data_IF_813474562995
#
_entry.id   IF_813474562995
#
_cell.length_a   1.000
_cell.length_b   1.000
_cell.length_c   1.000
_cell.angle_alpha   90.00
_cell.angle_beta   90.00
_cell.angle_gamma   90.00
#
_symmetry.space_group_name_H-M   'P 1'
#
loop_
_entity.id
_entity.type
_entity.pdbx_description
1 polymer ?
#
# COMPACT_ATOMS: atom_id res chain seq x y z
N UNK A 1 21.68 10.66 5.09
CA UNK A 1 19.91 10.33 4.42
C UNK A 1 19.60 8.58 5.55
N UNK A 2 19.11 9.27 6.45
CA UNK A 2 18.74 8.20 7.68
C UNK A 2 17.37 7.13 7.01
N UNK A 3 18.16 6.42 6.51
CA UNK A 3 17.65 4.76 6.07
C UNK A 3 16.82 4.52 7.40
N UNK A 4 15.55 4.78 8.25
CA UNK A 4 15.02 3.87 8.96
C UNK A 4 14.83 2.50 8.53
N UNK A 5 15.31 1.75 9.17
CA UNK A 5 15.42 0.14 9.21
C UNK A 5 14.04 -0.23 9.47
N UNK A 6 13.38 -1.12 8.26
CA UNK A 6 12.60 -1.76 8.48
C UNK A 6 12.13 -2.55 9.39
N UNK A 7 12.71 -2.85 10.26
CA UNK A 7 12.89 -3.45 11.82
C UNK A 7 12.11 -2.80 12.78
N UNK A 8 12.57 -1.28 12.79
CA UNK A 8 12.56 -0.43 13.57
C UNK A 8 10.75 0.09 13.75
N UNK A 9 10.29 -0.36 12.66
CA UNK A 9 8.88 -0.18 12.09
C UNK A 9 7.84 -1.27 12.60
N UNK A 10 6.56 -0.69 13.80
CA UNK A 10 5.83 -1.63 14.55
C UNK A 10 5.40 -2.38 13.28
N UNK A 11 4.15 -3.80 13.28
CA UNK A 11 3.95 -4.11 12.92
C UNK A 11 2.98 -3.67 11.66
N UNK A 12 2.05 -2.77 12.46
CA UNK A 12 0.83 -1.87 11.91
C UNK A 12 1.00 -1.43 11.10
N UNK A 13 1.96 -0.76 11.04
CA UNK A 13 3.01 0.35 10.06
C UNK A 13 3.42 0.04 8.81
N UNK A 14 3.90 -1.27 9.20
CA UNK A 14 4.71 -2.19 8.17
C UNK A 14 3.81 -2.58 7.27
N UNK A 15 2.72 -3.23 7.80
CA UNK A 15 1.94 -3.67 6.49
C UNK A 15 1.31 -2.12 6.32
N UNK A 16 1.03 -1.31 6.62
CA UNK A 16 0.48 0.11 6.31
C UNK A 16 1.47 0.47 4.78
N UNK A 17 2.64 0.06 5.12
CA UNK A 17 3.54 0.60 4.11
C UNK A 17 3.41 -0.18 2.82
N UNK A 18 3.89 -1.61 3.54
CA UNK A 18 3.43 -2.94 2.10
C UNK A 18 2.17 -2.70 1.73
N UNK A 19 1.44 -2.01 2.02
CA UNK A 19 0.03 -1.50 1.41
C UNK A 19 0.10 -0.60 0.62
N UNK A 20 0.63 0.05 0.90
CA UNK A 20 1.18 1.28 0.18
C UNK A 20 1.70 0.81 -1.02
N UNK A 21 2.70 0.28 -1.28
CA UNK A 21 3.47 -0.42 -2.24
C UNK A 21 2.96 -1.37 -3.23
N UNK A 22 1.90 -2.05 -2.41
CA UNK A 22 1.19 -3.19 -3.36
C UNK A 22 0.06 -2.30 -4.09
N UNK A 23 -0.42 -1.46 -3.56
CA UNK A 23 -1.01 -0.57 -4.51
C UNK A 23 -0.79 0.11 -5.53
N UNK A 24 0.67 0.71 -5.57
CA UNK A 24 1.26 1.57 -6.64
C UNK A 24 2.13 0.52 -7.37
N UNK A 25 2.23 -0.92 -7.14
CA UNK A 25 2.79 -1.40 -7.89
C UNK A 25 1.84 -2.41 -8.61
N UNK A 26 0.61 -3.24 -8.25
CA UNK A 26 -0.50 -3.86 -8.50
C UNK A 26 -1.36 -2.87 -9.14
N UNK A 27 -1.88 -1.75 -8.69
CA UNK A 27 -3.12 -0.90 -9.09
C UNK A 27 -2.96 0.12 -9.64
N UNK A 28 -1.82 0.88 -9.82
CA UNK A 28 -0.90 2.31 -9.98
C UNK A 28 -1.25 3.63 -10.22
N UNK A 29 -2.00 3.17 -8.23
CA UNK A 29 -2.24 4.65 -7.33
C UNK A 29 -3.08 4.27 -6.62
N UNK A 30 -2.62 5.10 -5.32
CA UNK A 30 -2.66 5.29 -3.69
C UNK A 30 -3.02 6.48 -3.52
N UNK A 31 -4.09 6.50 -2.99
CA UNK A 31 -4.66 8.08 -2.43
C UNK A 31 -5.27 7.62 -0.89
N UNK A 32 -4.98 8.32 0.15
CA UNK A 32 -5.64 8.41 1.38
C UNK A 32 -6.75 7.84 1.94
N UNK A 33 -7.80 8.16 1.26
CA UNK A 33 -8.95 7.47 1.48
C UNK A 33 -8.83 5.86 1.47
N UNK A 34 -7.75 5.16 0.50
CA UNK A 34 -7.59 4.00 0.69
C UNK A 34 -6.90 3.62 1.93
N UNK A 35 -6.17 3.87 2.28
CA UNK A 35 -5.64 3.67 3.62
C UNK A 35 -6.54 3.74 4.57
N UNK A 36 -7.23 4.70 5.05
CA UNK A 36 -8.91 4.91 5.90
C UNK A 36 -9.50 3.85 5.91
N UNK A 37 -9.72 3.46 4.67
CA UNK A 37 -11.18 2.67 4.35
C UNK A 37 -10.10 1.23 4.96
N UNK A 38 -9.38 0.89 4.26
CA UNK A 38 -8.66 -0.29 4.87
C UNK A 38 -8.43 -0.82 6.30
N UNK A 39 -7.91 0.33 6.87
CA UNK A 39 -7.38 0.28 8.06
C UNK A 39 -7.71 1.16 9.38
N UNK A 40 -9.05 1.89 9.15
CA UNK A 40 -9.79 2.61 10.23
C UNK A 40 -9.07 3.60 10.25
N UNK A 41 -8.01 4.01 10.06
CA UNK A 41 -6.53 5.01 10.43
C UNK A 41 -7.37 6.15 9.82
N UNK A 42 -7.30 7.97 11.22
CA UNK A 42 -7.55 8.18 11.02
C UNK A 42 -6.87 9.58 9.78
N UNK A 43 -7.44 10.38 9.10
CA UNK A 43 -6.33 11.07 8.03
C UNK A 43 -5.30 11.84 8.12
N UNK A 44 -4.44 11.45 9.22
CA UNK A 44 -3.19 12.18 9.80
C UNK A 44 -2.23 11.28 10.32
N UNK A 45 -2.48 9.99 10.20
CA UNK A 45 -2.14 8.49 9.98
C UNK A 45 -1.73 8.16 8.81
N UNK A 46 -2.86 8.30 7.81
CA UNK A 46 -2.70 7.75 6.54
C UNK A 46 -1.81 8.73 5.91
N UNK A 47 -1.81 10.09 6.21
CA UNK A 47 -0.77 11.25 5.28
C UNK A 47 0.71 11.26 5.57
N UNK A 48 0.67 10.21 6.87
CA UNK A 48 2.31 10.30 8.01
C UNK A 48 2.61 8.85 6.76
N UNK A 49 1.96 7.97 6.98
CA UNK A 49 2.28 6.99 6.30
C UNK A 49 2.54 6.89 5.00
N UNK A 50 2.05 7.92 3.98
CA UNK A 50 2.02 8.18 2.60
C UNK A 50 3.72 8.84 2.76
N UNK A 51 3.77 9.79 3.55
CA UNK A 51 5.03 10.03 3.64
C UNK A 51 6.42 9.53 3.99
N UNK A 52 6.07 9.00 5.17
CA UNK A 52 7.05 7.78 5.57
C UNK A 52 7.45 6.40 4.86
N UNK A 53 6.23 6.42 3.30
CA UNK A 53 6.31 5.37 2.57
C UNK A 53 7.47 6.12 1.31
N UNK A 54 7.78 7.27 0.97
CA UNK A 54 8.33 8.54 0.45
C UNK A 54 8.87 8.52 0.71
N UNK A 55 10.19 8.26 2.18
CA UNK A 55 11.22 8.86 2.40
C UNK A 55 12.24 7.56 2.18
N UNK A 56 10.91 6.10 2.29
CA UNK A 56 12.10 5.04 2.22
C UNK A 56 12.04 4.89 1.12
N UNK A 57 11.28 4.84 -0.03
CA UNK A 57 11.01 4.63 -1.58
C UNK A 57 10.91 5.64 -2.37
N UNK A 58 12.06 6.39 -2.20
CA UNK A 58 12.14 7.63 -2.93
C UNK A 58 11.57 7.82 -4.55
N UNK A 59 12.34 6.48 -5.19
CA UNK A 59 11.98 6.06 -6.49
C UNK A 59 11.09 5.70 -6.92
N UNK A 60 10.01 4.90 -6.02
CA UNK A 60 8.94 4.04 -5.99
C UNK A 60 7.37 5.30 -6.15
N UNK A 61 7.84 6.43 -5.83
CA UNK A 61 6.47 6.86 -5.38
C UNK A 61 6.34 8.57 -6.19
N UNK A 62 5.68 9.17 -6.50
CA UNK A 62 5.38 10.64 -7.11
C UNK A 62 4.32 11.04 -7.34
N UNK A 63 3.68 12.55 -6.51
CA UNK A 63 2.28 12.79 -6.34
C UNK A 63 1.93 13.40 -7.92
N UNK A 64 0.78 13.02 -8.18
CA UNK A 64 -0.06 13.68 -9.43
C UNK A 64 -1.08 14.81 -8.75
N UNK A 65 -0.66 15.97 -8.97
CA UNK A 65 -1.38 16.96 -8.36
C UNK A 65 -2.88 17.35 -8.87
N UNK A 66 -3.11 16.56 -10.72
CA UNK A 66 -4.00 17.15 -11.32
C UNK A 66 -4.96 16.15 -10.61
N UNK A 67 -4.79 14.42 -10.39
CA UNK A 67 -5.57 13.79 -10.09
C UNK A 67 -6.06 13.58 -8.48
N UNK A 68 -5.06 14.47 -7.66
CA UNK A 68 -4.50 14.04 -6.50
C UNK A 68 -4.43 12.89 -5.91
N UNK A 69 -3.74 12.30 -6.73
CA UNK A 69 -3.21 10.61 -6.09
C UNK A 69 -1.70 10.28 -6.40
N UNK A 70 -1.33 9.19 -5.40
CA UNK A 70 0.25 8.73 -5.86
C UNK A 70 0.00 8.02 -6.94
N UNK A 71 1.23 7.76 -7.72
CA UNK A 71 1.25 6.83 -8.73
C UNK A 71 2.96 6.57 -8.82
N UNK A 72 3.26 5.19 -9.41
CA UNK A 72 4.42 4.95 -9.02
C UNK A 72 5.13 5.40 -10.23
N UNK A 73 6.50 5.60 -10.42
CA UNK A 73 7.37 6.19 -11.41
C UNK A 73 8.16 4.77 -12.22
N UNK A 74 8.72 4.83 -13.10
CA UNK A 74 9.70 3.79 -13.89
C UNK A 74 10.74 3.65 -13.15
N UNK A 75 11.13 4.19 -12.56
CA UNK A 75 12.49 3.41 -11.48
C UNK A 75 11.92 3.09 -10.08
N UNK A 76 10.55 2.01 -10.33
CA UNK A 76 10.17 1.43 -8.66
C UNK A 76 11.28 0.03 -8.91
N UNK A 77 11.32 0.12 -7.19
CA UNK A 77 12.27 -1.01 -7.09
C UNK A 77 11.31 -1.64 -5.64
N UNK A 78 10.39 -2.82 -5.58
CA UNK A 78 9.70 -2.68 -4.64
C UNK A 78 10.73 -3.33 -3.42
N UNK A 79 9.79 -2.65 -1.98
CA UNK A 79 11.07 -2.84 -0.53
C UNK A 79 10.52 -3.85 -0.18
N UNK A 80 9.00 -4.14 -0.06
CA UNK A 80 8.67 -5.18 0.54
C UNK A 80 8.58 -6.32 0.19
N UNK A 81 8.70 -7.48 0.65
CA UNK A 81 8.66 -8.94 0.26
C UNK A 81 7.43 -9.35 -0.11
N UNK A 82 6.74 -8.88 -1.46
CA UNK A 82 5.43 -9.83 -1.57
C UNK A 82 5.67 -11.32 -2.11
N UNK A 83 5.62 -12.17 -0.90
CA UNK A 83 5.53 -13.72 -0.79
C UNK A 83 4.01 -14.28 -2.03
N UNK A 84 3.82 -14.72 -3.20
CA UNK A 84 3.45 -14.62 -4.16
C UNK A 84 2.14 -15.33 -3.76
N UNK A 85 2.22 -16.45 -3.11
CA UNK A 85 1.04 -16.94 -2.08
C UNK A 85 0.06 -15.71 -1.46
N UNK A 86 0.51 -14.71 -0.92
CA UNK A 86 0.08 -13.97 -0.10
C UNK A 86 -0.97 -12.80 -0.67
N UNK A 87 -0.21 -12.52 -2.33
CA UNK A 87 -0.32 -11.60 -3.39
C UNK A 87 -1.55 -12.23 -3.99
N UNK A 88 -1.61 -13.48 -3.99
CA UNK A 88 -2.57 -14.53 -5.15
C UNK A 88 -3.87 -14.39 -3.95
N UNK A 89 -4.02 -14.30 -2.64
CA UNK A 89 -4.78 -14.73 -1.35
C UNK A 89 -5.19 -13.08 -1.54
N UNK A 90 -4.36 -12.26 -1.50
CA UNK A 90 -4.94 -10.53 -1.50
C UNK A 90 -5.83 -10.40 -2.73
N UNK A 91 -5.23 -10.67 -3.78
CA UNK A 91 -5.92 -10.27 -5.09
C UNK A 91 -7.04 -10.97 -5.58
N UNK A 92 -7.11 -12.16 -4.85
CA UNK A 92 -8.48 -13.42 -4.73
C UNK A 92 -9.70 -12.92 -3.62
N UNK A 93 -9.33 -12.24 -2.09
CA UNK A 93 -9.68 -12.63 -1.12
C UNK A 93 -9.53 -10.80 -0.35
N UNK A 94 -8.58 -10.20 -0.77
CA UNK A 94 -8.34 -8.83 -0.30
C UNK A 94 -7.36 -9.31 0.62
N UNK A 95 -6.15 -8.08 0.87
CA UNK A 95 -4.83 -7.72 1.31
C UNK A 95 -4.70 -8.17 2.76
N UNK A 96 -4.84 -8.70 3.42
CA UNK A 96 -4.35 -8.98 4.40
C UNK A 96 -6.18 -9.37 5.35
N UNK A 97 -6.26 -11.07 5.68
CA UNK A 97 -7.08 -11.32 6.80
C UNK A 97 -6.23 -11.80 7.95
N UNK A 98 -6.37 -10.27 8.67
CA UNK A 98 -6.90 -10.35 10.14
C UNK A 98 -8.21 -10.76 10.41
N UNK A 99 -8.51 -11.27 11.20
CA UNK A 99 -10.03 -11.37 11.67
C UNK A 99 -10.68 -10.26 11.98
N UNK A 100 -11.80 -9.46 10.99
CA UNK A 100 -12.01 -8.92 10.88
C UNK A 100 -12.83 -7.73 9.73
N UNK A 101 -13.89 -8.15 9.18
CA UNK A 101 -14.28 -7.31 7.64
C UNK A 101 -13.88 -7.92 6.26
N UNK A 102 -14.48 -8.60 5.80
CA UNK A 102 -14.42 -8.87 4.22
C UNK A 102 -14.15 -7.32 3.80
N UNK A 103 -12.64 -6.87 3.23
CA UNK A 103 -12.54 -6.36 2.31
C UNK A 103 -13.40 -7.27 0.97
N UNK A 104 -14.01 -6.41 -0.09
CA UNK A 104 -14.17 -7.23 -1.46
C UNK A 104 -12.79 -7.30 -1.69
N UNK A 105 -12.44 -8.41 -2.90
CA UNK A 105 -10.90 -8.56 -3.81
C UNK A 105 -11.36 -7.69 -4.69
N UNK A 106 -9.90 -7.48 -5.17
CA UNK A 106 -9.91 -6.43 -5.77
C UNK A 106 -9.78 -6.82 -7.28
N UNK A 107 -10.38 -7.97 -7.54
CA UNK A 107 -11.10 -8.61 -8.86
C UNK A 107 -12.21 -9.29 -8.62
N UNK A 108 -13.01 -8.46 -9.42
CA UNK A 108 -14.96 -8.84 -9.91
C UNK A 108 -13.99 -10.53 -10.34
N UNK A 109 -14.41 -11.03 -10.11
CA UNK A 109 -14.71 -12.57 -11.22
C UNK A 109 -16.05 -12.65 -11.51
N UNK A 110 -16.20 -11.72 -12.56
CA UNK A 110 -17.07 -12.20 -12.99
C UNK A 110 -16.97 -11.29 -14.78
N UNK A 111 -16.43 -12.66 -15.43
CA UNK A 111 -16.29 -12.66 -16.63
C UNK A 111 -16.99 -13.75 -16.65
N UNK A 112 -17.92 -14.18 -17.59
CA UNK A 112 -18.86 -15.35 -18.02
C UNK A 112 -17.10 -16.30 -19.39
#
# INVERSE_FOLDING_TARGET
>A
MDKRPLEELNQAQRERLAFIEFRLWFLGDVRRPDLMDRFGIAPAVATRDLAAYRELAPQNIDFDGSRKVYVPTDGFEPVFEHEPDRILSALSRGFGEGIGKASAGFLLCEFP
#
